data_IF_332502621174
#
_entry.id   IF_332502621174
#
_cell.length_a   1.000
_cell.length_b   1.000
_cell.length_c   1.000
_cell.angle_alpha   90.00
_cell.angle_beta   90.00
_cell.angle_gamma   90.00
#
_symmetry.space_group_name_H-M   'P 1'
#
loop_
_entity.id
_entity.type
_entity.pdbx_description
1 polymer ?
#
# COMPACT_ATOMS: atom_id res chain seq x y z
N UNK A 1 1.82 -35.33 -5.92
CA UNK A 1 1.17 -33.82 -5.47
C UNK A 1 2.25 -33.38 -4.74
N UNK A 2 3.17 -32.83 -4.95
CA UNK A 2 4.00 -31.85 -4.56
C UNK A 2 3.51 -30.57 -3.63
N UNK A 3 3.20 -30.18 -2.63
CA UNK A 3 2.85 -29.27 -1.95
C UNK A 3 3.97 -28.24 -2.11
N UNK A 4 3.62 -26.86 -2.13
CA UNK A 4 4.71 -25.74 -2.43
C UNK A 4 4.97 -25.42 -0.96
N UNK A 5 5.69 -25.85 -0.32
CA UNK A 5 6.75 -24.98 0.35
C UNK A 5 6.89 -24.06 0.89
N UNK A 6 5.56 -23.68 1.46
CA UNK A 6 5.63 -21.93 2.20
C UNK A 6 7.30 -21.44 2.31
N UNK A 7 7.59 -21.14 1.51
CA UNK A 7 9.22 -20.12 2.42
C UNK A 7 8.83 -19.85 4.09
N UNK A 8 10.21 -19.98 4.92
CA UNK A 8 9.53 -20.20 6.33
C UNK A 8 10.02 -18.05 6.27
N UNK A 9 9.39 -17.37 6.72
CA UNK A 9 9.79 -16.35 7.39
C UNK A 9 10.90 -15.80 7.89
N UNK A 10 11.83 -16.41 7.63
CA UNK A 10 13.32 -16.33 7.89
C UNK A 10 13.61 -14.82 7.12
N UNK A 11 13.07 -13.67 8.20
CA UNK A 11 13.54 -12.40 8.09
C UNK A 11 14.70 -11.84 6.77
N UNK A 12 14.28 -11.68 5.82
CA UNK A 12 15.22 -11.17 4.24
C UNK A 12 16.26 -10.31 5.01
N UNK A 13 17.98 -10.84 5.26
CA UNK A 13 18.31 -9.57 5.39
C UNK A 13 18.28 -8.46 4.18
N UNK A 14 17.37 -8.14 2.90
CA UNK A 14 17.31 -7.85 2.03
C UNK A 14 15.81 -7.19 2.59
N UNK A 15 15.18 -6.91 3.50
CA UNK A 15 14.12 -6.44 4.22
C UNK A 15 14.64 -4.90 3.82
N UNK A 16 14.31 -4.06 3.02
CA UNK A 16 13.86 -2.73 2.79
C UNK A 16 13.21 -2.31 4.16
N UNK A 17 13.67 -1.47 4.84
CA UNK A 17 12.97 -0.38 6.26
C UNK A 17 12.86 1.23 5.87
N UNK A 18 11.95 1.54 5.86
CA UNK A 18 11.83 3.42 5.77
C UNK A 18 12.15 3.77 7.26
N UNK A 19 13.15 5.23 6.46
CA UNK A 19 13.65 5.33 8.24
C UNK A 19 12.79 5.70 9.52
N UNK A 20 11.37 5.71 9.60
CA UNK A 20 10.51 5.40 10.67
C UNK A 20 10.62 4.20 11.42
N UNK A 21 10.53 3.19 10.85
CA UNK A 21 10.87 2.22 11.22
C UNK A 21 12.03 1.59 11.59
N UNK A 22 13.09 2.37 10.89
CA UNK A 22 14.73 2.28 10.99
C UNK A 22 14.43 3.33 12.39
N UNK A 23 14.16 4.32 12.81
CA UNK A 23 13.94 5.10 13.74
C UNK A 23 13.75 4.60 15.05
N UNK A 24 12.00 3.51 14.64
CA UNK A 24 11.42 2.62 15.93
C UNK A 24 12.21 1.53 16.61
N UNK A 25 13.25 1.16 15.69
CA UNK A 25 14.06 -0.11 15.96
C UNK A 25 14.78 0.31 16.49
N UNK A 26 15.79 1.45 16.28
CA UNK A 26 17.18 1.88 16.91
C UNK A 26 16.57 2.42 18.30
N UNK A 27 15.85 2.83 18.22
CA UNK A 27 15.47 3.59 19.55
C UNK A 27 15.84 4.71 19.72
N UNK A 28 15.87 5.69 18.10
CA UNK A 28 16.24 6.87 17.83
C UNK A 28 15.22 8.03 17.45
N UNK A 29 15.34 9.22 17.28
CA UNK A 29 14.51 9.81 16.93
C UNK A 29 14.56 9.96 15.67
N UNK A 30 13.57 10.42 14.53
CA UNK A 30 13.23 9.89 12.86
C UNK A 30 14.67 10.98 12.28
N UNK A 31 14.72 12.45 13.11
CA UNK A 31 15.70 13.19 12.83
C UNK A 31 17.21 12.90 12.87
N UNK A 32 17.19 12.43 14.24
CA UNK A 32 18.81 11.78 14.00
C UNK A 32 19.35 10.75 12.88
N UNK A 33 17.94 9.57 12.55
CA UNK A 33 18.22 8.78 11.82
C UNK A 33 18.44 9.12 9.89
N UNK A 34 17.66 10.56 9.77
CA UNK A 34 17.79 11.36 8.53
C UNK A 34 19.17 12.04 8.02
N UNK A 35 19.63 12.48 9.38
CA UNK A 35 20.92 13.10 9.54
C UNK A 35 22.36 11.95 9.38
N UNK A 36 21.56 10.47 9.75
CA UNK A 36 22.72 9.64 9.57
C UNK A 36 22.89 8.83 7.93
N UNK A 37 21.18 9.16 7.72
CA UNK A 37 21.36 8.54 6.30
C UNK A 37 22.04 9.77 5.51
N UNK A 38 21.96 10.96 5.63
CA UNK A 38 22.07 12.07 4.77
C UNK A 38 23.71 11.73 5.12
N UNK A 39 24.73 11.61 6.05
CA UNK A 39 25.80 11.46 6.23
C UNK A 39 26.49 10.37 5.42
N UNK A 40 25.78 9.33 5.14
CA UNK A 40 26.03 7.69 4.25
C UNK A 40 26.17 6.83 4.99
N UNK A 41 26.03 6.86 6.23
CA UNK A 41 25.92 5.77 7.21
C UNK A 41 25.70 4.25 6.73
N UNK A 42 24.44 4.23 5.98
CA UNK A 42 24.15 3.14 5.12
C UNK A 42 23.80 3.19 3.34
N UNK A 43 25.22 2.55 2.83
CA UNK A 43 25.89 2.80 1.91
C UNK A 43 24.59 2.05 0.46
N UNK A 44 23.95 0.99 0.94
CA UNK A 44 22.71 -0.14 0.23
C UNK A 44 21.29 0.82 0.19
N UNK A 45 20.94 2.10 0.73
CA UNK A 45 19.70 3.04 1.23
C UNK A 45 19.62 3.33 -0.23
N UNK A 46 18.37 2.88 -0.35
CA UNK A 46 17.84 3.23 -1.86
C UNK A 46 16.52 4.62 -1.56
N UNK A 47 16.27 5.12 -2.55
CA UNK A 47 14.59 6.10 -2.44
C UNK A 47 14.48 5.51 -3.25
N UNK A 48 12.89 5.42 -2.85
CA UNK A 48 11.00 5.09 -3.23
C UNK A 48 11.21 6.10 -4.77
N UNK A 49 10.77 5.01 -5.92
CA UNK A 49 10.65 6.13 -7.00
C UNK A 49 9.28 6.83 -7.28
N UNK A 50 8.27 6.75 -6.59
CA UNK A 50 7.02 7.04 -6.36
C UNK A 50 6.89 8.29 -5.06
N UNK A 51 6.19 9.49 -6.02
CA UNK A 51 5.56 10.69 -5.01
C UNK A 51 6.06 11.12 -3.93
N UNK A 52 6.49 10.26 -3.11
CA UNK A 52 7.12 10.71 -1.47
C UNK A 52 8.39 9.91 -2.00
N UNK A 53 9.45 10.74 -1.87
CA UNK A 53 10.83 10.51 -1.58
C UNK A 53 11.38 10.07 -0.19
N UNK A 54 10.86 9.10 0.01
CA UNK A 54 11.14 8.00 1.28
C UNK A 54 12.66 7.59 0.68
N UNK A 55 13.02 7.62 1.91
CA UNK A 55 14.63 6.50 2.07
C UNK A 55 13.73 5.73 2.38
N UNK A 56 14.38 4.26 1.92
CA UNK A 56 14.38 2.76 2.76
C UNK A 56 16.05 2.41 2.54
N UNK A 57 16.21 1.66 3.78
CA UNK A 57 17.09 1.33 4.20
C UNK A 57 17.01 -0.43 4.29
N UNK A 58 18.16 -1.23 3.95
CA UNK A 58 18.15 -2.27 4.19
C UNK A 58 18.49 -3.20 5.67
N UNK A 59 17.71 -4.11 6.13
CA UNK A 59 18.08 -4.44 7.78
C UNK A 59 19.55 -4.77 7.77
N UNK A 60 20.16 -5.40 6.64
CA UNK A 60 21.66 -5.86 6.72
C UNK A 60 22.28 -4.72 6.96
N UNK A 61 22.38 -3.01 6.62
CA UNK A 61 23.10 -2.29 6.90
C UNK A 61 22.99 -1.23 7.58
N UNK A 62 21.80 -1.72 8.62
CA UNK A 62 21.82 -1.11 9.77
C UNK A 62 22.32 -2.05 11.34
N UNK A 63 22.60 -3.52 10.60
CA UNK A 63 23.44 -4.25 11.56
C UNK A 63 24.88 -4.15 11.05
N UNK A 64 24.94 -3.96 9.67
CA UNK A 64 26.69 -3.57 9.54
C UNK A 64 27.16 -2.36 9.94
N UNK A 65 26.06 -1.89 10.08
CA UNK A 65 26.62 -0.15 11.01
C UNK A 65 26.88 -0.37 12.56
N UNK A 66 26.39 -1.65 12.87
CA UNK A 66 25.70 -1.95 14.62
C UNK A 66 25.23 -1.04 14.64
N UNK A 67 24.16 -0.49 14.45
CA UNK A 67 22.87 -0.14 14.48
C UNK A 67 21.94 -0.35 15.41
N UNK A 68 22.16 -1.68 15.12
CA UNK A 68 21.07 -2.95 15.31
C UNK A 68 21.40 -4.26 15.22
N UNK A 69 21.09 -5.06 16.18
CA UNK A 69 21.95 -6.51 16.33
C UNK A 69 20.98 -7.61 15.37
N UNK A 70 21.67 -8.56 15.19
CA UNK A 70 20.99 -9.39 14.50
C UNK A 70 19.82 -10.48 14.89
N UNK A 71 19.53 -9.84 16.07
CA UNK A 71 18.78 -11.03 17.25
C UNK A 71 17.24 -10.30 17.01
N UNK A 72 17.17 -8.50 17.10
CA UNK A 72 16.54 -7.24 16.89
C UNK A 72 15.62 -7.63 15.84
N UNK A 73 16.54 -7.72 15.19
CA UNK A 73 15.96 -7.74 13.29
C UNK A 73 15.04 -9.02 13.32
N UNK A 74 15.88 -10.18 13.87
CA UNK A 74 14.56 -11.43 13.82
C UNK A 74 13.13 -11.33 14.59
N UNK A 75 13.16 -10.34 15.60
CA UNK A 75 11.95 -11.07 16.99
C UNK A 75 11.09 -9.14 15.65
N UNK A 76 11.77 -8.35 15.54
CA UNK A 76 10.85 -7.01 15.35
C UNK A 76 10.15 -7.21 13.59
N UNK A 77 10.88 -8.00 12.66
CA UNK A 77 10.31 -8.37 11.24
C UNK A 77 9.15 -9.12 11.10
N UNK A 78 8.61 -9.71 12.21
CA UNK A 78 7.21 -10.41 11.65
C UNK A 78 6.12 -9.20 12.45
N UNK A 79 6.61 -8.42 13.22
CA UNK A 79 5.58 -7.32 13.72
C UNK A 79 5.74 -5.96 12.67
N UNK A 80 6.50 -5.87 12.14
CA UNK A 80 6.65 -5.23 10.82
C UNK A 80 5.81 -5.53 9.75
N UNK A 81 6.29 -7.12 8.83
CA UNK A 81 5.31 -7.55 7.89
C UNK A 81 3.49 -7.13 8.55
N UNK A 82 3.55 -7.77 9.89
CA UNK A 82 1.81 -7.78 10.45
C UNK A 82 1.17 -6.32 9.91
N UNK A 83 2.42 -5.07 10.75
CA UNK A 83 1.81 -3.65 10.59
C UNK A 83 1.95 -3.05 8.93
N UNK A 84 2.85 -3.78 8.32
CA UNK A 84 2.85 -3.56 6.87
C UNK A 84 1.40 -3.91 5.94
N UNK A 85 0.71 -5.46 6.30
CA UNK A 85 -0.23 -6.01 6.08
C UNK A 85 -1.38 -5.08 6.34
N UNK A 86 -0.98 -5.14 7.54
CA UNK A 86 -2.74 -4.12 8.18
C UNK A 86 -2.92 -2.57 7.48
N UNK A 87 -1.91 -1.95 7.00
CA UNK A 87 -1.98 -0.90 6.81
C UNK A 87 -2.46 -0.91 5.11
N UNK A 88 -1.83 -2.10 4.56
CA UNK A 88 -1.97 -1.94 3.07
C UNK A 88 -3.59 -3.14 2.65
N UNK A 89 -4.33 -3.64 3.92
CA UNK A 89 -5.40 -4.13 4.00
C UNK A 89 -6.44 -3.38 4.29
N UNK A 90 -5.84 -1.95 4.95
CA UNK A 90 -6.46 -0.68 5.11
C UNK A 90 -7.11 0.18 3.83
N UNK A 91 -6.01 0.63 3.11
CA UNK A 91 -5.57 1.07 1.98
C UNK A 91 -6.88 0.56 0.63
N UNK A 92 -6.52 -1.03 1.00
CA UNK A 92 -7.55 -1.48 -0.34
C UNK A 92 -8.83 -2.39 -0.03
N UNK A 93 -8.97 -1.41 1.41
CA UNK A 93 -10.78 -1.54 2.04
C UNK A 93 -10.81 0.03 1.28
N UNK A 94 -10.77 0.66 1.27
CA UNK A 94 -10.90 2.43 1.46
C UNK A 94 -11.05 2.29 -0.55
N UNK A 95 -10.05 1.78 -1.43
CA UNK A 95 -10.27 1.30 -2.59
C UNK A 95 -11.63 1.00 -2.74
N UNK A 96 -11.82 -0.16 -2.37
CA UNK A 96 -13.20 -1.00 -2.60
C UNK A 96 -14.25 -0.39 -2.33
N UNK A 97 -14.02 0.65 -1.37
CA UNK A 97 -15.40 1.13 -0.45
C UNK A 97 -15.39 2.87 -1.99
N UNK A 98 -14.51 3.07 -2.31
CA UNK A 98 -14.56 4.26 -3.41
C UNK A 98 -15.23 3.28 -4.63
N UNK A 99 -14.38 2.49 -5.32
CA UNK A 99 -14.89 1.63 -6.20
C UNK A 99 -16.24 1.41 -6.52
N UNK A 100 -16.48 0.69 -5.21
CA UNK A 100 -17.82 0.24 -5.07
C UNK A 100 -19.28 1.73 -5.05
N UNK A 101 -19.02 2.74 -4.57
CA UNK A 101 -19.38 3.83 -4.71
C UNK A 101 -19.52 4.19 -5.60
N UNK A 102 -18.52 4.27 -6.84
CA UNK A 102 -18.57 4.58 -7.94
C UNK A 102 -19.23 4.12 -8.54
N UNK A 103 -19.02 2.32 -8.91
CA UNK A 103 -20.16 1.76 -9.37
C UNK A 103 -21.48 1.88 -9.20
N UNK A 104 -21.90 1.84 -8.18
CA UNK A 104 -23.59 2.43 -7.58
C UNK A 104 -23.68 3.75 -8.47
N UNK A 105 -23.13 4.86 -8.17
CA UNK A 105 -23.67 6.17 -8.79
C UNK A 105 -23.61 5.80 -10.31
N UNK A 106 -22.77 4.89 -11.01
CA UNK A 106 -22.83 4.72 -12.60
C UNK A 106 -24.17 3.78 -12.65
N UNK A 107 -24.33 3.08 -12.30
CA UNK A 107 -25.63 2.08 -12.27
C UNK A 107 -26.83 2.89 -11.92
N UNK A 108 -27.05 3.83 -11.07
CA UNK A 108 -27.93 4.50 -11.00
C UNK A 108 -28.46 6.01 -12.38
N UNK A 109 -26.97 6.44 -12.51
CA UNK A 109 -27.36 7.29 -13.84
C UNK A 109 -27.21 6.39 -15.26
N UNK A 110 -27.12 5.17 -15.16
CA UNK A 110 -27.71 4.06 -16.04
C UNK A 110 -28.90 3.81 -15.87
N UNK A 111 -29.49 3.40 -15.08
CA UNK A 111 -30.66 3.24 -14.73
C UNK A 111 -31.75 4.52 -14.92
N UNK A 112 -31.71 5.82 -14.75
CA UNK A 112 -32.20 6.86 -14.92
C UNK A 112 -31.91 7.19 -16.65
N UNK A 113 -31.01 6.82 -16.85
CA UNK A 113 -31.00 6.87 -18.93
C UNK A 113 -32.30 5.89 -19.35
N UNK A 114 -32.26 4.87 -19.23
CA UNK A 114 -33.25 3.58 -19.37
C UNK A 114 -34.72 3.56 -19.39
N UNK A 115 -35.31 5.03 -18.02
CA UNK A 115 -36.59 5.46 -17.98
C UNK A 115 -36.78 5.87 -18.62
N UNK A 116 -35.20 7.28 -19.02
CA UNK A 116 -35.82 7.97 -20.08
C UNK A 116 -35.87 7.87 -21.31
N UNK A 117 -35.49 7.14 -21.65
CA UNK A 117 -35.45 6.37 -23.14
C UNK A 117 -36.55 5.68 -23.32
N UNK A 118 -36.95 4.67 -22.32
CA UNK A 118 -38.49 4.05 -22.22
C UNK A 118 -39.48 5.44 -22.21
N UNK A 119 -39.76 6.38 -21.63
CA UNK A 119 -40.25 7.34 -21.67
C UNK A 119 -40.38 7.98 -22.90
N UNK A 120 -38.84 8.18 -23.56
CA UNK A 120 -39.65 8.97 -24.86
C UNK A 120 -40.26 8.24 -25.91
N UNK A 121 -39.32 7.16 -26.15
CA UNK A 121 -40.00 5.79 -27.13
C UNK A 121 -41.48 5.61 -26.92
N UNK A 122 -41.91 5.83 -25.52
CA UNK A 122 -43.56 5.40 -25.27
C UNK A 122 -44.34 6.79 -25.86
N UNK A 123 -43.80 8.19 -25.95
CA UNK A 123 -44.25 9.72 -26.06
C UNK A 123 -44.03 9.43 -28.00
N UNK A 124 -43.14 9.43 -28.29
CA UNK A 124 -42.88 9.18 -29.83
C UNK A 124 -44.02 8.23 -30.62
N UNK A 125 -44.26 7.00 -30.08
CA UNK A 125 -44.78 5.99 -30.32
C UNK A 125 -46.68 6.43 -30.03
N UNK A 126 -46.87 7.01 -29.56
CA UNK A 126 -48.08 7.72 -28.82
C UNK A 126 -48.65 8.95 -30.12
N UNK A 127 -47.93 9.22 -30.01
CA UNK A 127 -47.60 10.44 -31.14
C UNK A 127 -47.60 9.92 -32.63
N UNK A 128 -46.80 9.17 -33.09
CA UNK A 128 -47.60 8.41 -34.47
C UNK A 128 -48.42 7.34 -34.64
N UNK A 129 -49.17 7.33 -33.87
CA UNK A 129 -50.75 6.46 -34.00
C UNK A 129 -51.70 7.66 -33.78
N UNK A 130 -51.50 8.74 -33.49
CA UNK A 130 -52.21 10.12 -33.34
C UNK A 130 -52.59 11.19 -34.41
N UNK A 131 -51.67 10.63 -35.98
CA UNK A 131 -51.44 10.96 -37.41
C UNK A 131 -51.93 10.19 -38.45
#
# INVERSE_FOLDING_TARGET
>A
MTTPTQPDPACDANQLLTLAEAADLIGKHLCTVKDWRAAGRWPNAVQDATGRRTWRVPASDLVDAGDLEPHQVREVAPTLAAARESRLVGTLREEIAQLRAELSAALAVASERDRTIALLESVLGAKGAAA
#
